data_IF_815300293684
#
_entry.id   IF_815300293684
#
_cell.length_a   1.000
_cell.length_b   1.000
_cell.length_c   1.000
_cell.angle_alpha   90.00
_cell.angle_beta   90.00
_cell.angle_gamma   90.00
#
_symmetry.space_group_name_H-M   'P 1'
#
loop_
_entity.id
_entity.type
_entity.pdbx_description
1 polymer ?
#
# COMPACT_ATOMS: atom_id res chain seq x y z
N UNK A 1 37.39 -0.34 6.97
CA UNK A 1 36.90 -0.18 5.75
C UNK A 1 35.37 -0.53 5.69
N UNK A 2 34.57 0.29 6.29
CA UNK A 2 33.22 0.08 6.49
C UNK A 2 32.40 -0.75 5.42
N UNK A 3 32.22 -1.57 5.14
CA UNK A 3 31.93 -2.05 3.73
C UNK A 3 30.02 -1.63 3.89
N UNK A 4 29.62 -0.25 3.33
CA UNK A 4 28.72 0.06 3.85
C UNK A 4 27.85 -0.84 2.53
N UNK A 5 27.14 -1.76 3.20
CA UNK A 5 26.20 -2.25 2.14
C UNK A 5 25.38 -2.08 1.42
N UNK A 6 25.48 -2.12 0.24
CA UNK A 6 24.22 -1.17 -0.80
C UNK A 6 22.99 -1.93 -0.80
N UNK A 7 22.18 -1.14 -0.52
CA UNK A 7 20.64 -1.31 0.12
C UNK A 7 19.93 -2.42 -1.28
N UNK A 8 19.20 -3.46 -1.14
CA UNK A 8 19.00 -3.71 -1.98
C UNK A 8 17.51 -2.81 -2.78
N UNK A 9 17.46 -2.97 -4.12
CA UNK A 9 16.71 -2.20 -4.70
C UNK A 9 14.78 -2.35 -4.08
N UNK A 10 14.37 -0.86 -4.62
CA UNK A 10 12.66 -1.58 -4.09
C UNK A 10 12.09 -0.93 -5.51
N UNK A 11 11.30 -1.96 -5.84
CA UNK A 11 10.78 -1.96 -7.23
C UNK A 11 8.91 -1.16 -6.38
N UNK A 12 8.33 -0.78 -7.33
CA UNK A 12 7.15 -0.22 -7.35
C UNK A 12 6.58 -0.17 -7.90
N UNK A 13 5.34 -1.23 -7.90
CA UNK A 13 4.20 -1.63 -9.09
C UNK A 13 3.07 -0.78 -8.41
N UNK A 14 2.55 -0.27 -9.62
CA UNK A 14 1.00 0.41 -9.40
C UNK A 14 0.34 -0.20 -10.35
N UNK A 15 -0.82 -0.52 -9.56
CA UNK A 15 -1.79 -1.84 -10.20
C UNK A 15 -3.52 -1.11 -10.51
N UNK A 16 -4.16 -1.01 -11.44
CA UNK A 16 -5.33 -0.18 -11.55
C UNK A 16 -6.18 -1.59 -10.97
N UNK A 17 -7.28 -0.69 -10.37
CA UNK A 17 -8.16 -1.57 -9.67
C UNK A 17 -9.83 -1.01 -9.76
N UNK A 18 -10.61 -1.69 -10.50
CA UNK A 18 -11.77 -0.91 -10.90
C UNK A 18 -12.66 -0.84 -9.71
N UNK A 19 -13.45 0.98 -10.20
CA UNK A 19 -14.40 1.04 -8.98
C UNK A 19 -15.65 0.27 -9.11
N UNK A 20 -16.24 -0.11 -7.87
CA UNK A 20 -17.35 -0.66 -7.89
C UNK A 20 -18.87 0.42 -8.16
N UNK A 21 -19.84 -0.10 -8.50
CA UNK A 21 -20.83 0.85 -9.14
C UNK A 21 -21.52 1.77 -7.77
N UNK A 22 -21.09 1.31 -6.40
CA UNK A 22 -21.64 2.57 -5.26
C UNK A 22 -20.40 3.03 -5.39
N UNK A 23 -18.92 2.60 -5.04
CA UNK A 23 -17.76 3.76 -5.41
C UNK A 23 -18.07 4.53 -6.35
N UNK A 24 -18.66 4.01 -7.68
CA UNK A 24 -18.95 5.51 -8.62
C UNK A 24 -20.19 6.51 -8.24
N UNK A 25 -21.13 5.71 -7.73
CA UNK A 25 -21.90 6.71 -7.22
C UNK A 25 -21.92 7.58 -6.02
N UNK A 26 -20.97 7.16 -5.25
CA UNK A 26 -20.76 8.13 -3.82
C UNK A 26 -19.86 9.05 -4.47
N UNK A 27 -18.85 8.85 -5.38
CA UNK A 27 -17.74 9.64 -5.94
C UNK A 27 -18.75 10.56 -6.43
N UNK A 28 -19.25 10.11 -7.48
CA UNK A 28 -20.61 11.38 -8.34
C UNK A 28 -21.12 12.26 -7.55
N UNK A 29 -21.67 11.97 -6.69
CA UNK A 29 -22.61 12.14 -5.05
C UNK A 29 -21.68 13.46 -4.54
N UNK A 30 -20.74 13.32 -4.40
CA UNK A 30 -19.45 14.04 -3.55
C UNK A 30 -18.80 15.10 -4.62
N UNK A 31 -18.56 14.76 -5.94
CA UNK A 31 -18.18 16.01 -6.96
C UNK A 31 -19.35 16.41 -7.68
N UNK A 32 -20.01 15.67 -7.98
CA UNK A 32 -21.57 16.69 -9.00
C UNK A 32 -20.70 15.74 -10.45
N UNK A 33 -19.92 15.48 -10.71
CA UNK A 33 -19.85 14.74 -11.86
C UNK A 33 -18.96 13.77 -12.04
N UNK A 34 -19.10 13.36 -13.18
CA UNK A 34 -19.08 11.67 -13.79
C UNK A 34 -17.92 11.53 -13.80
N UNK A 35 -16.91 12.90 -14.24
CA UNK A 35 -15.64 12.85 -14.10
C UNK A 35 -14.88 13.48 -12.80
N UNK A 36 -13.69 12.49 -12.41
CA UNK A 36 -12.88 13.45 -11.28
C UNK A 36 -11.85 14.30 -12.39
N UNK A 37 -11.83 15.03 -12.47
CA UNK A 37 -10.63 15.69 -13.28
C UNK A 37 -10.58 17.02 -12.97
N UNK A 38 -11.32 17.33 -11.34
CA UNK A 38 -10.62 18.39 -10.95
C UNK A 38 -10.55 18.18 -9.44
N UNK A 39 -9.10 18.79 -9.47
CA UNK A 39 -8.39 19.30 -8.35
C UNK A 39 -9.14 19.86 -7.49
N UNK A 40 -10.18 19.01 -6.33
CA UNK A 40 -11.12 19.43 -5.20
C UNK A 40 -10.15 20.01 -4.30
N UNK A 41 -10.37 21.05 -3.36
CA UNK A 41 -9.83 21.10 -1.77
C UNK A 41 -9.31 20.22 -1.14
N UNK A 42 -8.45 20.18 -0.48
CA UNK A 42 -8.35 18.95 0.59
C UNK A 42 -8.97 18.37 1.26
N UNK A 43 -10.37 18.49 1.50
CA UNK A 43 -11.19 18.03 2.16
C UNK A 43 -12.24 17.33 1.58
N UNK A 44 -11.88 17.42 -0.07
CA UNK A 44 -12.31 16.89 -0.95
C UNK A 44 -11.70 15.70 -1.43
N UNK A 45 -10.79 15.60 -1.29
CA UNK A 45 -9.41 14.55 -2.06
C UNK A 45 -9.79 13.70 -0.44
N UNK A 46 -9.78 14.04 0.45
CA UNK A 46 -9.65 13.23 1.71
C UNK A 46 -11.14 11.97 1.62
N UNK A 47 -12.19 12.55 1.38
CA UNK A 47 -13.24 12.02 1.07
C UNK A 47 -13.16 10.84 -0.21
N UNK A 48 -12.71 11.45 -1.68
CA UNK A 48 -12.60 10.76 -2.77
C UNK A 48 -11.50 9.39 -2.01
N UNK A 49 -10.34 9.50 -1.46
CA UNK A 49 -9.56 8.69 -0.85
C UNK A 49 -10.30 7.92 0.14
N UNK A 50 -11.37 7.83 0.83
CA UNK A 50 -12.08 7.23 1.71
C UNK A 50 -12.88 6.43 0.91
N UNK A 51 -13.53 6.69 0.22
CA UNK A 51 -14.46 6.05 -0.98
C UNK A 51 -13.95 5.03 -1.57
N UNK A 52 -12.76 5.19 -2.29
CA UNK A 52 -11.82 4.61 -2.67
C UNK A 52 -11.15 3.46 -2.21
N UNK A 53 -11.19 3.50 -0.64
CA UNK A 53 -10.49 2.64 0.55
C UNK A 53 -11.78 1.57 0.59
N UNK A 54 -13.33 1.83 0.46
CA UNK A 54 -13.94 1.15 1.52
C UNK A 54 -14.58 1.85 2.56
N UNK A 55 -14.32 2.63 3.05
CA UNK A 55 -14.49 3.31 4.18
C UNK A 55 -16.17 3.98 4.45
N UNK A 56 -16.91 3.39 5.46
CA UNK A 56 -18.09 3.29 5.58
C UNK A 56 -18.92 2.47 5.07
N UNK A 57 -18.46 1.49 5.05
CA UNK A 57 -19.20 0.09 4.53
C UNK A 57 -19.03 0.48 2.83
N UNK A 58 -18.58 1.03 2.67
CA UNK A 58 -18.75 1.59 1.07
C UNK A 58 -17.82 0.16 0.31
N UNK A 59 -18.82 -1.01 -0.91
CA UNK A 59 -18.10 -1.80 -1.41
C UNK A 59 -17.05 -1.55 -2.12
N UNK A 60 -15.88 -2.53 -2.31
CA UNK A 60 -14.69 -2.14 -2.93
C UNK A 60 -14.25 -3.19 -3.24
N UNK A 61 -13.63 -3.12 -4.51
CA UNK A 61 -12.75 -4.61 -5.57
C UNK A 61 -11.25 -4.87 -4.70
N UNK A 62 -10.68 -3.94 -3.86
CA UNK A 62 -9.63 -3.71 -3.60
C UNK A 62 -9.03 -4.70 -3.04
N UNK A 63 -10.13 -5.88 -1.74
CA UNK A 63 -9.66 -7.04 -0.69
C UNK A 63 -9.30 -8.11 -1.75
N UNK A 64 -10.65 -8.34 -2.76
CA UNK A 64 -10.12 -9.34 -3.38
C UNK A 64 -9.06 -9.14 -5.00
N UNK A 65 -9.21 -7.99 -5.36
CA UNK A 65 -7.48 -8.00 -6.02
C UNK A 65 -6.16 -8.27 -5.19
N UNK A 66 -6.48 -7.65 -3.70
CA UNK A 66 -5.16 -7.94 -3.14
C UNK A 66 -5.14 -8.97 -2.52
N UNK A 67 -5.77 -10.11 -2.32
CA UNK A 67 -5.81 -11.35 -1.84
C UNK A 67 -4.88 -12.38 -3.25
N UNK A 68 -5.95 -11.96 -4.63
CA UNK A 68 -5.59 -12.57 -5.81
C UNK A 68 -3.85 -12.22 -6.27
N UNK A 69 -3.71 -11.22 -5.75
CA UNK A 69 -2.08 -10.81 -6.15
C UNK A 69 -1.54 -11.07 -4.77
N UNK A 70 -1.53 -11.47 -3.45
CA UNK A 70 -0.52 -12.04 -2.88
C UNK A 70 -0.59 -13.48 -2.76
N UNK A 71 -1.80 -14.25 -3.39
CA UNK A 71 -1.46 -15.52 -4.04
C UNK A 71 -1.04 -15.89 -5.05
N UNK A 72 -0.55 -15.34 -5.80
CA UNK A 72 0.65 -15.23 -6.64
C UNK A 72 1.76 -15.35 -6.20
N UNK A 73 2.52 -15.31 -4.74
CA UNK A 73 3.92 -15.31 -4.10
C UNK A 73 3.42 -16.19 -2.79
N UNK A 74 3.05 -17.34 -2.99
CA UNK A 74 2.80 -17.57 -1.58
C UNK A 74 3.59 -18.24 -0.12
N UNK A 75 5.26 -18.05 -0.58
CA UNK A 75 5.77 -18.21 0.16
C UNK A 75 6.39 -16.98 0.66
N UNK A 76 6.37 -15.82 0.19
CA UNK A 76 6.63 -14.69 0.29
C UNK A 76 6.18 -14.04 1.75
N UNK A 77 7.08 -13.12 2.52
CA UNK A 77 6.66 -12.54 3.91
C UNK A 77 6.00 -10.82 3.33
N UNK A 78 4.64 -10.95 3.63
CA UNK A 78 4.29 -10.10 3.23
C UNK A 78 3.39 -9.10 4.02
N UNK A 79 3.33 -7.72 4.09
CA UNK A 79 2.84 -6.39 4.86
C UNK A 79 1.57 -6.25 4.42
N UNK A 80 0.30 -6.20 4.41
CA UNK A 80 -0.44 -5.43 4.02
C UNK A 80 -0.85 -4.06 4.84
N UNK A 81 -0.73 -2.84 4.48
CA UNK A 81 -0.77 -1.28 4.82
C UNK A 81 -2.23 -1.20 4.80
N UNK A 82 -3.01 -1.00 6.21
CA UNK A 82 -4.39 -0.02 5.87
C UNK A 82 -4.09 1.12 6.31
N UNK A 83 -5.07 2.14 6.37
CA UNK A 83 -5.31 3.29 6.73
C UNK A 83 -6.75 3.36 7.54
N UNK A 84 -7.60 2.89 7.47
CA UNK A 84 -8.78 3.03 8.12
C UNK A 84 -9.06 1.78 8.93
N UNK A 85 -10.17 1.50 9.51
CA UNK A 85 -10.53 0.55 10.14
C UNK A 85 -11.48 -0.92 9.61
N UNK A 86 -12.45 -0.06 8.97
CA UNK A 86 -13.24 -0.69 7.44
C UNK A 86 -12.16 -1.53 6.80
N UNK A 87 -11.54 -0.31 5.96
CA UNK A 87 -10.62 -1.26 5.23
C UNK A 87 -9.84 -2.49 5.46
N UNK A 88 -9.31 -2.33 6.86
CA UNK A 88 -8.89 -3.55 7.83
C UNK A 88 -9.48 -4.81 7.66
N UNK A 89 -10.37 -4.50 8.42
CA UNK A 89 -11.53 -5.42 8.42
C UNK A 89 -12.06 -5.92 7.56
N UNK A 90 -11.87 -5.57 6.11
CA UNK A 90 -12.32 -6.05 4.31
C UNK A 90 -10.92 -6.68 4.11
N UNK A 91 -10.08 -6.59 4.63
CA UNK A 91 -8.43 -7.12 4.35
C UNK A 91 -9.11 -7.83 5.37
N UNK A 92 -9.54 -8.50 6.85
CA UNK A 92 -9.10 -9.45 7.17
C UNK A 92 -10.29 -10.85 6.82
N UNK A 93 -11.15 -9.98 6.15
CA UNK A 93 -12.29 -10.86 5.87
C UNK A 93 -11.83 -11.76 4.20
N UNK A 94 -10.84 -11.22 3.92
CA UNK A 94 -10.44 -11.76 2.74
C UNK A 94 -8.83 -12.97 3.22
N UNK A 95 -8.47 -12.68 3.70
CA UNK A 95 -7.19 -13.54 4.77
C UNK A 95 -7.49 -14.08 5.67
N UNK A 96 -8.02 -15.17 5.93
CA UNK A 96 -7.98 -15.69 7.05
C UNK A 96 -7.62 -16.36 8.25
N UNK A 97 -6.38 -16.56 6.80
CA UNK A 97 -4.87 -16.69 7.69
C UNK A 97 -3.89 -16.14 8.27
N UNK A 98 -4.10 -14.30 7.49
CA UNK A 98 -2.99 -13.64 8.04
C UNK A 98 -3.47 -12.64 9.64
N UNK A 99 -2.65 -12.26 10.22
CA UNK A 99 -2.07 -11.69 11.55
C UNK A 99 -2.72 -10.39 11.62
N UNK A 100 -3.85 -9.82 11.75
CA UNK A 100 -3.92 -8.75 12.24
C UNK A 100 -3.38 -7.89 13.17
N UNK A 101 -2.98 -6.16 13.13
CA UNK A 101 -2.78 -5.97 14.41
C UNK A 101 -3.16 -4.26 14.55
N UNK A 102 -4.26 -4.59 15.41
CA UNK A 102 -5.02 -2.81 15.25
C UNK A 102 -4.26 -1.96 16.08
N UNK A 103 -4.98 -0.90 16.74
CA UNK A 103 -4.34 -0.07 18.16
C UNK A 103 -5.14 -1.10 19.07
N UNK A 104 -5.78 -1.93 19.41
CA UNK A 104 -6.60 -2.36 20.22
C UNK A 104 -5.45 -3.31 20.56
N UNK A 105 -4.92 -3.69 19.80
CA UNK A 105 -3.70 -5.61 20.21
C UNK A 105 -3.10 -5.04 21.47
N UNK A 106 -2.97 -5.48 22.69
CA UNK A 106 -2.28 -6.04 23.85
C UNK A 106 -0.46 -6.07 23.43
N UNK A 107 0.10 -5.17 24.17
CA UNK A 107 1.63 -4.72 23.37
C UNK A 107 2.52 -6.19 23.70
N UNK A 108 2.07 -7.52 24.25
CA UNK A 108 2.91 -8.79 24.66
C UNK A 108 2.37 -9.41 23.42
N UNK A 109 1.25 -9.42 22.88
CA UNK A 109 0.28 -10.01 21.79
C UNK A 109 1.24 -9.51 20.70
N UNK A 110 1.04 -8.18 20.28
CA UNK A 110 1.84 -7.48 19.19
C UNK A 110 3.67 -7.22 19.23
N UNK A 111 4.02 -7.78 20.20
CA UNK A 111 5.56 -8.20 20.16
C UNK A 111 6.02 -9.90 19.68
N UNK A 112 4.58 -11.17 20.33
CA UNK A 112 4.78 -11.91 19.57
C UNK A 112 4.43 -12.27 18.08
N UNK A 113 3.90 -11.48 17.67
CA UNK A 113 3.29 -11.70 16.54
C UNK A 113 4.33 -11.05 15.53
N UNK A 114 5.23 -10.03 15.68
CA UNK A 114 6.25 -9.37 14.98
C UNK A 114 7.61 -10.54 15.12
N UNK A 115 7.72 -10.95 16.16
CA UNK A 115 8.61 -12.24 16.49
C UNK A 115 7.74 -13.49 15.31
N UNK A 116 7.12 -13.89 15.47
CA UNK A 116 6.58 -14.58 15.09
C UNK A 116 6.55 -14.36 12.83
N UNK A 117 6.16 -13.00 12.94
CA UNK A 117 6.00 -12.56 11.51
C UNK A 117 7.77 -12.54 10.94
N UNK A 118 8.58 -12.65 12.04
CA UNK A 118 10.26 -11.98 11.23
C UNK A 118 10.56 -13.79 11.39
N UNK A 119 10.04 -14.86 12.41
CA UNK A 119 10.36 -16.06 12.40
C UNK A 119 9.80 -16.97 11.07
N UNK A 120 9.32 -16.37 10.18
CA UNK A 120 8.26 -16.49 8.93
C UNK A 120 7.14 -17.68 9.35
N UNK A 121 6.76 -17.65 10.67
CA UNK A 121 6.08 -18.46 11.04
C UNK A 121 4.34 -17.78 10.77
N UNK A 122 4.07 -16.17 10.92
CA UNK A 122 3.39 -15.63 10.32
C UNK A 122 3.60 -15.13 8.92
N UNK A 123 3.03 -15.59 7.76
CA UNK A 123 3.23 -14.67 5.82
C UNK A 123 2.25 -13.64 5.74
N UNK A 124 1.41 -13.57 6.40
CA UNK A 124 0.81 -12.15 5.69
C UNK A 124 0.48 -11.30 7.11
N UNK A 125 1.03 -10.28 7.15
CA UNK A 125 0.64 -9.02 8.59
C UNK A 125 0.10 -7.81 7.76
N UNK A 126 -1.15 -7.76 8.44
CA UNK A 126 -1.85 -6.78 8.49
C UNK A 126 -2.25 -5.27 9.42
N UNK A 127 -1.81 -4.62 9.03
CA UNK A 127 -1.60 -3.42 9.54
C UNK A 127 -1.53 -2.10 9.45
N UNK A 128 -1.39 -0.91 10.21
CA UNK A 128 -1.75 0.66 9.76
C UNK A 128 -0.16 0.85 10.20
N UNK A 129 0.31 2.08 9.42
CA UNK A 129 1.71 2.22 9.26
C UNK A 129 2.13 2.99 10.96
N UNK A 130 1.21 3.74 11.21
CA UNK A 130 1.60 4.66 12.55
C UNK A 130 1.07 3.42 13.79
N UNK A 131 0.42 1.94 13.47
CA UNK A 131 0.27 1.13 14.44
C UNK A 131 1.53 0.45 15.09
N UNK A 132 2.49 -0.20 14.21
CA UNK A 132 3.45 -0.66 14.01
C UNK A 132 4.54 -0.31 14.74
N UNK A 133 4.59 1.15 15.46
CA UNK A 133 5.55 1.87 15.48
C UNK A 133 6.99 2.40 15.08
N UNK A 134 7.44 3.60 15.30
CA UNK A 134 8.75 3.05 14.92
C UNK A 134 10.13 2.63 15.42
N UNK A 135 11.21 2.43 14.44
CA UNK A 135 12.08 1.79 14.72
C UNK A 135 11.41 -0.11 14.30
N UNK A 136 10.51 -0.55 13.89
CA UNK A 136 10.77 -1.73 14.08
C UNK A 136 11.55 -2.55 12.83
N UNK A 137 12.70 -3.62 13.08
CA UNK A 137 13.01 -4.35 11.78
C UNK A 137 12.10 -5.30 10.89
N UNK A 138 12.19 -4.88 10.12
CA UNK A 138 11.15 -6.17 9.28
C UNK A 138 11.88 -6.77 7.63
N UNK A 139 12.80 -6.57 7.76
CA UNK A 139 13.54 -7.53 6.79
C UNK A 139 13.19 -8.41 6.32
N UNK A 140 12.70 -9.20 6.76
CA UNK A 140 12.39 -10.48 6.54
C UNK A 140 10.97 -10.21 5.59
N UNK A 141 10.04 -8.95 5.32
CA UNK A 141 9.74 -8.79 4.45
C UNK A 141 10.51 -8.43 3.28
N UNK A 142 9.77 -9.35 1.83
CA UNK A 142 10.02 -9.11 0.58
C UNK A 142 8.63 -8.55 -0.17
N UNK A 143 7.69 -8.18 0.67
CA UNK A 143 6.47 -7.31 -0.13
C UNK A 143 5.60 -7.06 0.51
N UNK A 144 5.00 -5.44 0.77
CA UNK A 144 4.35 -4.48 0.87
C UNK A 144 3.55 -4.09 0.22
N UNK A 145 2.38 -4.60 0.17
CA UNK A 145 0.65 -4.22 -0.19
C UNK A 145 0.43 -2.68 0.67
N UNK A 146 0.37 -1.89 0.04
CA UNK A 146 -0.51 -0.58 0.30
C UNK A 146 -2.24 -0.99 -0.53
N UNK A 147 -2.91 -1.18 0.47
CA UNK A 147 -4.52 -0.76 0.21
C UNK A 147 -4.99 0.27 -0.40
N UNK A 148 -4.28 1.26 -0.37
CA UNK A 148 -4.12 2.59 -1.07
C UNK A 148 -3.16 3.53 -0.29
N UNK A 149 -2.78 5.07 -0.60
CA UNK A 149 -1.93 5.71 -0.11
C UNK A 149 -2.73 7.23 0.52
N UNK A 150 -2.55 7.98 1.58
CA UNK A 150 -2.44 9.12 2.09
C UNK A 150 -1.45 9.54 1.23
N UNK A 151 -2.30 11.25 1.27
CA UNK A 151 -1.46 12.05 0.89
C UNK A 151 -0.10 12.65 1.97
N UNK A 152 0.37 11.37 1.92
CA UNK A 152 1.72 11.55 3.09
C UNK A 152 2.78 10.78 2.85
N UNK A 153 3.73 11.11 1.93
CA UNK A 153 5.35 11.15 1.73
C UNK A 153 6.03 10.11 3.40
N UNK A 154 5.41 10.53 3.83
CA UNK A 154 6.51 10.49 5.37
C UNK A 154 5.82 9.10 5.45
N UNK A 155 4.54 9.10 5.68
CA UNK A 155 4.04 7.92 6.20
C UNK A 155 4.47 6.23 5.07
N UNK A 156 4.33 6.63 4.18
CA UNK A 156 5.14 5.95 3.19
C UNK A 156 6.43 5.42 3.32
N UNK A 157 7.00 6.22 3.26
CA UNK A 157 8.81 6.37 3.45
C UNK A 157 8.73 5.40 4.65
N UNK A 158 8.14 5.98 5.60
CA UNK A 158 8.07 5.01 7.21
C UNK A 158 7.63 3.45 7.01
N UNK A 159 6.70 3.26 6.51
CA UNK A 159 6.25 1.78 6.20
C UNK A 159 7.53 0.66 5.63
N UNK A 160 7.92 1.59 4.21
CA UNK A 160 8.76 1.23 3.12
C UNK A 160 10.43 0.61 3.76
N UNK A 161 10.70 1.86 4.73
CA UNK A 161 12.02 1.81 5.43
C UNK A 161 12.10 0.22 6.33
N UNK A 162 10.93 0.38 7.12
CA UNK A 162 11.36 -1.01 8.09
C UNK A 162 11.60 -2.56 7.03
N UNK A 163 11.29 -2.37 6.01
CA UNK A 163 11.63 -3.79 5.61
C UNK A 163 13.29 -3.43 4.52
N UNK A 164 13.30 -1.80 4.02
CA UNK A 164 14.45 -1.58 2.92
C UNK A 164 15.42 -1.22 4.23
N UNK A 165 16.40 -1.85 4.67
CA UNK A 165 17.23 -1.73 5.76
C UNK A 165 18.44 -2.45 5.46
N UNK A 166 19.65 -1.49 6.22
CA UNK A 166 21.10 -2.30 5.88
C UNK A 166 20.70 -3.49 6.80
N UNK A 167 21.10 -4.40 5.74
CA UNK A 167 21.18 -6.32 6.20
C UNK A 167 20.22 -6.75 5.42
N UNK A 168 19.81 -6.07 4.83
CA UNK A 168 18.35 -6.92 3.77
C UNK A 168 19.18 -7.00 2.72
N UNK A 169 18.87 -8.38 2.09
CA UNK A 169 19.89 -9.37 1.52
C UNK A 169 18.95 -9.46 0.16
N UNK A 170 17.38 -9.29 -0.18
CA UNK A 170 17.17 -9.46 -1.20
C UNK A 170 15.92 -7.97 -1.44
N UNK A 171 15.54 -7.72 -2.83
CA UNK A 171 14.70 -6.60 -3.09
C UNK A 171 13.01 -6.61 -2.54
N UNK A 172 12.88 -5.74 -2.10
CA UNK A 172 11.40 -5.09 -1.60
C UNK A 172 10.58 -4.67 -2.72
N UNK A 173 10.05 -5.59 -3.34
CA UNK A 173 8.42 -5.44 -3.67
C UNK A 173 7.41 -4.47 -3.06
N UNK A 174 6.98 -3.27 -3.79
CA UNK A 174 6.14 -2.38 -3.37
C UNK A 174 5.18 -2.53 -3.89
N UNK A 175 3.59 -2.96 -3.79
CA UNK A 175 2.32 -3.00 -4.41
C UNK A 175 1.54 -2.55 -4.52
N UNK A 176 1.05 -0.48 -5.27
CA UNK A 176 -0.12 -0.25 -4.78
C UNK A 176 -1.26 -0.29 -5.51
N UNK A 177 -2.23 -0.87 -5.30
CA UNK A 177 -3.27 -0.75 -5.64
C UNK A 177 -4.16 0.10 -5.85
N UNK A 178 -4.55 0.53 -6.86
CA UNK A 178 -4.95 2.53 -7.37
C UNK A 178 -6.13 2.29 -7.82
N UNK A 179 -7.23 2.85 -7.63
CA UNK A 179 -8.39 3.20 -8.34
C UNK A 179 -8.17 4.69 -8.96
N UNK A 180 -9.24 4.80 -10.24
CA UNK A 180 -9.22 6.34 -10.76
C UNK A 180 -9.06 7.74 -9.63
N UNK A 181 -9.97 6.90 -8.47
CA UNK A 181 -9.92 8.42 -7.34
C UNK A 181 -8.79 8.68 -6.60
N UNK A 182 -7.58 7.81 -6.88
CA UNK A 182 -6.71 7.77 -5.82
C UNK A 182 -5.31 8.38 -6.68
N UNK A 183 -5.76 8.61 -8.27
CA UNK A 183 -4.15 8.55 -9.35
C UNK A 183 -3.34 9.75 -8.82
N UNK A 184 -4.28 11.11 -8.15
CA UNK A 184 -3.86 12.21 -7.92
C UNK A 184 -2.72 12.36 -6.52
N UNK A 185 -2.83 11.26 -5.51
CA UNK A 185 -2.80 10.89 -4.40
C UNK A 185 -1.44 10.34 -4.66
N UNK A 186 -1.55 9.11 -5.50
CA UNK A 186 0.05 8.64 -5.42
C UNK A 186 1.20 8.93 -6.40
N UNK A 187 0.29 9.97 -7.89
CA UNK A 187 0.93 11.09 -8.19
C UNK A 187 1.99 12.06 -7.08
N UNK A 188 1.40 12.31 -6.41
CA UNK A 188 2.22 13.32 -5.44
C UNK A 188 2.93 12.80 -4.70
N UNK A 189 2.64 11.42 -3.95
CA UNK A 189 3.53 10.94 -3.29
C UNK A 189 4.98 9.95 -3.67
N UNK A 190 4.66 9.90 -4.77
CA UNK A 190 5.85 9.21 -5.77
C UNK A 190 6.80 10.20 -6.45
N UNK A 191 6.22 11.02 -6.77
CA UNK A 191 7.03 12.26 -7.14
C UNK A 191 8.14 12.96 -6.06
N UNK A 192 7.14 13.44 -5.04
CA UNK A 192 7.89 13.19 -3.50
C UNK A 192 9.22 12.51 -3.35
N UNK A 193 8.91 10.95 -3.24
CA UNK A 193 10.25 9.94 -3.32
C UNK A 193 11.36 9.88 -3.97
N UNK A 194 10.72 9.96 -5.63
CA UNK A 194 11.67 10.66 -6.62
C UNK A 194 12.23 11.63 -6.66
N UNK A 195 11.91 12.78 -5.46
CA UNK A 195 13.08 14.01 -5.43
C UNK A 195 13.91 13.54 -4.12
N UNK A 196 13.47 13.18 -3.45
CA UNK A 196 14.16 12.61 -2.29
C UNK A 196 15.72 11.46 -2.13
N UNK A 197 14.74 10.65 -3.17
CA UNK A 197 16.27 9.19 -3.74
C UNK A 197 17.16 10.04 -5.08
N UNK A 198 16.74 11.02 -5.17
CA UNK A 198 17.56 11.64 -6.15
C UNK A 198 18.09 10.36 -7.41
N UNK A 199 17.61 11.42 -8.79
CA UNK A 199 17.52 10.45 -10.07
C UNK A 199 16.99 9.00 -10.46
N UNK A 200 16.31 8.90 -10.06
CA UNK A 200 15.65 7.77 -10.89
C UNK A 200 14.25 8.49 -11.52
N UNK A 201 13.82 8.78 -12.62
CA UNK A 201 13.07 9.17 -12.94
C UNK A 201 11.88 7.92 -13.54
N UNK A 202 10.69 8.31 -12.46
CA UNK A 202 9.48 7.19 -12.43
C UNK A 202 8.59 8.07 -13.35
N UNK A 203 8.34 7.50 -14.45
CA UNK A 203 7.70 8.17 -15.81
C UNK A 203 6.55 7.41 -15.28
N UNK A 204 4.97 7.82 -14.85
CA UNK A 204 3.70 7.10 -14.58
C UNK A 204 3.68 7.41 -15.80
N UNK A 205 3.44 5.98 -17.07
CA UNK A 205 2.63 6.72 -18.05
C UNK A 205 1.20 6.30 -17.74
N UNK A 206 0.40 7.25 -18.65
CA UNK A 206 -1.54 7.60 -18.12
C UNK A 206 -1.94 5.92 -18.50
N UNK A 207 -2.56 5.51 -17.21
CA UNK A 207 -3.08 4.32 -17.29
C UNK A 207 -4.10 4.49 -18.87
N UNK A 208 -4.08 3.51 -19.88
CA UNK A 208 -5.23 3.28 -21.19
C UNK A 208 -6.22 2.65 -20.90
N UNK A 209 -7.04 3.05 -20.72
CA UNK A 209 -8.55 3.27 -20.10
C UNK A 209 -8.78 1.81 -20.71
N UNK A 210 -8.61 1.35 -21.81
CA UNK A 210 -8.86 -0.09 -22.69
C UNK A 210 -8.19 -1.29 -23.03
N UNK A 211 -7.08 -1.70 -21.99
CA UNK A 211 -6.32 -2.41 -22.16
C UNK A 211 -5.61 -3.03 -20.93
N UNK A 212 -5.55 -4.32 -21.45
CA UNK A 212 -4.49 -5.17 -20.24
C UNK A 212 -3.30 -4.30 -19.84
N UNK A 213 -2.70 -3.57 -19.00
CA UNK A 213 -1.87 -3.24 -19.11
C UNK A 213 -0.65 -3.88 -18.59
N UNK A 214 0.65 -4.23 -19.36
CA UNK A 214 1.81 -4.51 -19.10
C UNK A 214 1.85 -3.67 -17.87
N UNK A 215 2.55 -4.75 -16.73
CA UNK A 215 3.01 -4.34 -15.70
C UNK A 215 4.85 -3.62 -15.61
N UNK A 216 4.68 -1.80 -16.04
CA UNK A 216 5.82 -1.31 -16.29
C UNK A 216 6.65 -1.20 -15.12
N UNK A 217 7.77 -2.15 -14.43
CA UNK A 217 8.70 -2.07 -13.41
C UNK A 217 9.46 -0.64 -13.42
N UNK A 218 8.87 0.03 -12.31
CA UNK A 218 10.11 1.21 -12.07
C UNK A 218 11.27 1.23 -11.34
N UNK A 219 12.24 0.80 -11.50
CA UNK A 219 13.53 0.41 -10.76
C UNK A 219 13.74 1.79 -9.89
N UNK A 220 13.98 2.01 -8.63
CA UNK A 220 14.42 3.16 -7.74
C UNK A 220 15.53 2.59 -7.26
N UNK A 221 16.98 2.97 -8.46
CA UNK A 221 18.19 2.47 -7.41
C UNK A 221 18.89 3.51 -6.33
#
# INVERSE_FOLDING_TARGET
KDNVGTLPPIHVHIDHVELTAEQRKASQQLTGSLVVNSVGGIGQRGKLSQIAKGKGGIESNKPAFIRDLVASWPTESTIIWCHYNDEQQSMEQVFPDAVSISGDTPEDKRRQVIDDFKAGRVKVLISKPKILGFGLNLQVCTRQVFSGLKDSYEEYYQAVKRSNRIGSSRPLHVHIPVTELEIPFVDNVLRKAGRVESAASCSLRALNPTGRGSVERCRIT
#
